data_IF_092438990836
#
_entry.id   IF_092438990836
#
_cell.length_a   1.000
_cell.length_b   1.000
_cell.length_c   1.000
_cell.angle_alpha   90.00
_cell.angle_beta   90.00
_cell.angle_gamma   90.00
#
_symmetry.space_group_name_H-M   'P 1'
#
loop_
_entity.id
_entity.type
_entity.pdbx_description
1 polymer ?
#
# COMPACT_ATOMS: atom_id res chain seq x y z
N UNK A 1 -54.30 -10.71 -58.18
CA UNK A 1 -52.77 -11.24 -57.41
C UNK A 1 -52.12 -10.45 -56.53
N UNK A 2 -52.45 -10.45 -55.23
CA UNK A 2 -52.13 -9.83 -53.93
C UNK A 2 -52.28 -10.93 -53.29
N UNK A 3 -50.80 -10.16 -52.02
CA UNK A 3 -50.73 -10.53 -51.01
C UNK A 3 -50.11 -12.30 -50.81
N UNK A 4 -48.63 -12.33 -50.89
CA UNK A 4 -48.18 -13.76 -50.23
C UNK A 4 -46.78 -13.10 -49.69
N UNK A 5 -46.37 -11.86 -49.32
CA UNK A 5 -45.12 -11.10 -48.53
C UNK A 5 -44.84 -11.06 -47.04
N UNK A 6 -45.84 -11.07 -46.28
CA UNK A 6 -46.17 -10.22 -45.33
C UNK A 6 -46.39 -11.54 -43.92
N UNK A 7 -45.44 -12.38 -44.22
CA UNK A 7 -45.29 -13.33 -43.08
C UNK A 7 -43.96 -13.82 -42.91
N UNK A 8 -43.16 -13.15 -43.52
CA UNK A 8 -41.50 -13.54 -43.70
C UNK A 8 -40.76 -12.32 -42.90
N UNK A 9 -40.89 -11.18 -42.19
CA UNK A 9 -40.47 -10.61 -41.50
C UNK A 9 -40.61 -10.34 -39.99
N UNK A 10 -41.74 -11.04 -39.91
CA UNK A 10 -42.02 -11.11 -38.43
C UNK A 10 -41.10 -12.03 -37.60
N UNK A 11 -40.17 -13.40 -37.89
CA UNK A 11 -39.52 -14.05 -37.58
C UNK A 11 -38.05 -13.47 -37.25
N UNK A 12 -37.94 -12.50 -38.34
CA UNK A 12 -36.45 -11.95 -37.73
C UNK A 12 -36.26 -11.00 -37.41
N UNK A 13 -37.48 -10.47 -36.42
CA UNK A 13 -37.81 -8.96 -36.01
C UNK A 13 -37.49 -9.61 -34.43
N UNK A 14 -37.81 -10.96 -33.97
CA UNK A 14 -37.95 -11.75 -32.67
C UNK A 14 -36.29 -12.72 -32.48
N UNK A 15 -35.91 -12.65 -33.59
CA UNK A 15 -34.25 -13.30 -33.59
C UNK A 15 -33.36 -11.95 -33.14
N UNK A 16 -33.91 -10.32 -33.10
CA UNK A 16 -32.99 -9.42 -33.04
C UNK A 16 -32.66 -9.01 -31.57
N UNK A 17 -34.14 -9.35 -30.84
CA UNK A 17 -34.37 -8.98 -29.25
C UNK A 17 -34.05 -10.18 -28.31
N UNK A 18 -33.33 -11.47 -28.49
CA UNK A 18 -32.87 -12.47 -27.35
C UNK A 18 -31.15 -11.86 -27.33
N UNK A 19 -30.61 -11.39 -28.11
CA UNK A 19 -29.27 -11.39 -27.95
C UNK A 19 -28.79 -10.06 -26.87
N UNK A 20 -29.37 -9.78 -26.29
CA UNK A 20 -28.72 -8.24 -25.05
C UNK A 20 -28.78 -8.98 -23.61
N UNK A 21 -28.74 -10.06 -23.27
CA UNK A 21 -29.20 -10.76 -22.42
C UNK A 21 -27.56 -11.16 -21.98
N UNK A 22 -26.74 -11.77 -22.42
CA UNK A 22 -25.77 -12.41 -21.55
C UNK A 22 -24.89 -11.37 -21.03
N UNK A 23 -25.08 -11.03 -19.80
CA UNK A 23 -24.20 -10.79 -19.09
C UNK A 23 -23.10 -11.82 -18.66
N UNK A 24 -22.27 -11.77 -19.75
CA UNK A 24 -21.04 -12.83 -19.72
C UNK A 24 -19.97 -12.39 -18.34
N UNK A 25 -20.00 -13.57 -17.30
CA UNK A 25 -19.47 -13.20 -16.58
C UNK A 25 -17.87 -13.61 -16.82
N UNK A 26 -17.33 -12.11 -17.33
CA UNK A 26 -16.26 -12.33 -17.67
C UNK A 26 -15.46 -11.90 -16.56
N UNK A 27 -15.12 -12.80 -15.71
CA UNK A 27 -14.24 -13.36 -14.84
C UNK A 27 -13.01 -12.24 -15.24
N UNK A 28 -12.66 -10.82 -15.00
CA UNK A 28 -11.48 -10.37 -15.71
C UNK A 28 -10.01 -10.84 -15.11
N UNK A 29 -9.39 -11.28 -15.56
CA UNK A 29 -8.14 -12.04 -15.16
C UNK A 29 -6.98 -10.79 -15.06
N UNK A 30 -7.39 -9.81 -15.01
CA UNK A 30 -6.35 -8.54 -14.44
C UNK A 30 -6.94 -7.50 -14.17
N UNK A 31 -6.59 -7.03 -12.88
CA UNK A 31 -7.33 -6.00 -11.99
C UNK A 31 -7.38 -4.60 -12.39
N UNK A 32 -8.22 -3.53 -12.36
CA UNK A 32 -8.35 -2.53 -12.54
C UNK A 32 -8.56 -1.79 -11.36
N UNK A 33 -7.20 -0.94 -11.11
CA UNK A 33 -7.58 0.04 -10.08
C UNK A 33 -7.19 1.42 -10.35
N UNK A 34 -6.96 2.44 -9.88
CA UNK A 34 -6.93 3.87 -10.26
C UNK A 34 -6.04 4.27 -8.86
N UNK A 35 -5.35 5.00 -8.92
CA UNK A 35 -4.23 5.98 -7.76
C UNK A 35 -4.00 7.31 -8.02
N UNK A 36 -4.50 7.98 -7.02
CA UNK A 36 -4.95 9.56 -7.50
C UNK A 36 -3.55 10.42 -7.61
N UNK A 37 -2.59 9.81 -7.39
CA UNK A 37 -1.14 10.43 -6.78
C UNK A 37 -0.43 9.82 -7.83
N UNK A 38 0.64 10.21 -9.33
CA UNK A 38 1.60 9.92 -9.70
C UNK A 38 2.55 9.50 -8.79
N UNK A 39 3.14 8.24 -9.89
CA UNK A 39 4.76 7.88 -9.33
C UNK A 39 5.48 8.16 -9.97
N UNK A 40 6.36 8.91 -8.83
CA UNK A 40 7.96 8.88 -9.42
C UNK A 40 9.00 8.47 -9.50
N UNK A 41 8.78 6.99 -9.16
CA UNK A 41 10.20 6.04 -9.33
C UNK A 41 9.36 4.54 -8.72
N UNK A 42 9.40 3.52 -9.31
CA UNK A 42 9.49 2.11 -9.03
C UNK A 42 10.46 1.36 -8.26
N UNK A 43 11.96 2.43 -7.65
CA UNK A 43 13.07 2.06 -6.79
C UNK A 43 12.42 1.90 -5.29
N UNK A 44 12.57 0.79 -4.54
CA UNK A 44 12.30 0.77 -3.13
C UNK A 44 12.71 1.55 -2.12
N UNK A 45 14.44 1.75 -2.86
CA UNK A 45 14.94 2.78 -1.89
C UNK A 45 14.26 4.25 -1.91
N UNK A 46 12.99 4.47 -2.51
CA UNK A 46 12.63 5.64 -2.68
C UNK A 46 11.15 5.72 -2.56
N UNK A 47 10.88 4.16 -1.76
CA UNK A 47 9.36 4.31 -1.49
C UNK A 47 8.46 4.86 -0.44
N UNK A 48 8.78 6.44 -0.25
CA UNK A 48 8.21 6.70 0.65
C UNK A 48 6.84 7.33 0.80
N UNK A 49 6.07 6.81 -0.22
CA UNK A 49 4.68 7.32 -0.14
C UNK A 49 4.00 6.41 -0.59
N UNK A 50 2.32 6.21 -0.19
CA UNK A 50 1.32 4.89 0.01
C UNK A 50 1.46 4.47 -1.63
N UNK A 51 1.01 5.77 -2.42
CA UNK A 51 0.95 4.72 -3.87
C UNK A 51 1.99 4.33 -4.35
N UNK A 52 3.19 4.90 -4.22
CA UNK A 52 4.77 3.91 -4.56
C UNK A 52 4.72 2.74 -4.05
N UNK A 53 4.46 2.85 -2.36
CA UNK A 53 4.25 1.41 -1.69
C UNK A 53 3.28 0.47 -2.08
N UNK A 54 2.45 0.50 -2.56
CA UNK A 54 1.27 -0.21 -3.50
C UNK A 54 1.64 -1.13 -4.78
N UNK A 55 2.55 0.15 -5.50
CA UNK A 55 2.64 -0.83 -6.80
C UNK A 55 3.92 -1.22 -6.16
N UNK A 56 5.02 -0.69 -5.28
CA UNK A 56 6.16 -1.49 -5.28
C UNK A 56 6.08 -2.89 -4.55
N UNK A 57 4.82 -2.93 -3.39
CA UNK A 57 4.45 -4.27 -2.95
C UNK A 57 3.73 -5.17 -4.33
N UNK A 58 3.48 -4.67 -4.89
CA UNK A 58 3.36 -6.07 -6.54
C UNK A 58 4.54 -6.50 -6.90
N UNK A 59 6.09 -5.69 -6.80
CA UNK A 59 7.06 -6.25 -7.91
C UNK A 59 7.66 -6.68 -6.85
N UNK A 60 8.20 -6.25 -5.75
CA UNK A 60 9.51 -7.06 -4.61
C UNK A 60 8.57 -7.38 -3.52
N UNK A 61 9.50 -8.27 -2.50
CA UNK A 61 9.73 -8.71 -1.44
C UNK A 61 10.46 -8.72 -0.85
N UNK A 62 10.07 -8.51 0.57
CA UNK A 62 11.27 -8.27 2.14
C UNK A 62 11.91 -10.14 2.14
N UNK A 63 12.55 -9.73 3.59
CA UNK A 63 12.41 -10.51 4.00
C UNK A 63 11.68 -11.19 4.95
N UNK A 64 11.26 -10.45 5.33
CA UNK A 64 9.40 -10.70 6.26
C UNK A 64 8.34 -9.68 5.83
N UNK A 65 6.80 -10.30 6.28
CA UNK A 65 5.73 -9.05 5.45
C UNK A 65 4.82 -9.18 6.54
N UNK A 66 3.88 -8.48 6.64
CA UNK A 66 2.90 -8.24 7.53
C UNK A 66 1.44 -8.64 7.31
N UNK A 67 0.88 -9.95 8.37
CA UNK A 67 -0.26 -10.39 7.66
C UNK A 67 -1.64 -9.33 8.01
N UNK A 68 -3.00 -9.72 7.85
CA UNK A 68 -3.92 -9.07 8.12
C UNK A 68 -4.34 -8.71 9.44
N UNK A 69 -3.73 -9.43 10.58
CA UNK A 69 -3.38 -9.27 11.93
C UNK A 69 -2.77 -8.30 12.28
N UNK A 70 -1.61 -7.67 11.22
CA UNK A 70 -0.34 -6.71 11.74
C UNK A 70 0.37 -7.57 12.55
N UNK A 71 0.68 -9.02 12.16
CA UNK A 71 1.73 -9.55 12.69
C UNK A 71 3.04 -9.84 11.68
N UNK A 72 4.32 -10.22 12.10
CA UNK A 72 4.85 -10.30 11.03
C UNK A 72 5.59 -11.74 10.64
N UNK A 73 5.37 -12.20 9.58
CA UNK A 73 5.54 -13.41 8.98
C UNK A 73 6.59 -13.41 8.13
N UNK A 74 6.75 -14.77 8.03
CA UNK A 74 8.29 -15.15 6.88
C UNK A 74 7.69 -14.68 5.35
N UNK A 75 8.73 -14.18 4.42
CA UNK A 75 8.38 -14.05 3.26
C UNK A 75 10.13 -14.78 2.17
N UNK A 76 10.82 -13.85 2.19
CA UNK A 76 12.00 -14.66 1.56
C UNK A 76 12.59 -15.34 2.67
N UNK A 77 12.29 -14.47 3.79
CA UNK A 77 13.44 -15.67 4.94
C UNK A 77 12.20 -16.62 5.02
N UNK A 78 13.09 -17.89 5.38
CA UNK A 78 12.19 -19.17 6.12
C UNK A 78 11.61 -18.50 7.44
N UNK A 79 12.60 -18.11 8.22
CA UNK A 79 13.12 -18.05 9.95
C UNK A 79 13.91 -17.03 10.11
N UNK A 80 14.04 -16.29 11.42
CA UNK A 80 14.71 -16.15 11.66
C UNK A 80 15.36 -16.57 13.09
N UNK A 81 16.18 -15.74 14.15
CA UNK A 81 16.64 -16.10 15.49
C UNK A 81 17.26 -14.68 15.56
N UNK A 82 17.25 -13.62 17.18
CA UNK A 82 17.29 -12.90 17.37
C UNK A 82 18.03 -13.26 18.60
N UNK A 83 19.38 -12.93 18.95
CA UNK A 83 20.35 -12.85 19.69
C UNK A 83 19.54 -12.93 20.91
N UNK A 84 20.43 -13.03 22.27
CA UNK A 84 19.88 -12.46 23.90
C UNK A 84 19.94 -11.44 24.24
N UNK A 85 20.99 -10.60 23.61
CA UNK A 85 20.94 -9.24 23.99
C UNK A 85 20.21 -8.13 23.10
N UNK A 86 19.66 -8.87 21.75
CA UNK A 86 18.07 -7.94 21.16
C UNK A 86 19.86 -7.26 19.88
N UNK A 87 21.06 -7.06 19.92
CA UNK A 87 21.54 -6.80 18.46
C UNK A 87 21.76 -7.63 17.17
N UNK A 88 21.90 -9.41 17.15
CA UNK A 88 21.78 -9.47 15.82
C UNK A 88 20.51 -10.14 15.54
N UNK A 89 20.71 -9.96 14.16
CA UNK A 89 19.00 -10.69 13.63
C UNK A 89 19.82 -11.81 12.62
N UNK A 90 19.57 -13.19 12.32
CA UNK A 90 19.78 -13.87 11.74
C UNK A 90 18.67 -14.18 10.63
N UNK A 91 19.01 -14.09 9.42
CA UNK A 91 17.30 -14.78 8.56
C UNK A 91 17.82 -16.06 7.95
N UNK A 92 17.17 -16.80 7.65
CA UNK A 92 17.77 -18.22 6.95
C UNK A 92 16.78 -17.80 6.00
N UNK A 93 17.36 -17.53 4.46
CA UNK A 93 16.47 -17.47 3.15
C UNK A 93 15.64 -18.70 2.39
N UNK A 94 14.99 -18.81 1.77
CA UNK A 94 14.86 -19.31 1.01
C UNK A 94 15.58 -20.12 -0.43
N UNK A 95 15.55 -20.87 -0.94
CA UNK A 95 16.68 -21.09 -2.03
C UNK A 95 15.51 -21.51 -3.37
N UNK A 96 14.04 -20.98 -3.26
CA UNK A 96 13.37 -20.55 -4.29
C UNK A 96 12.48 -19.52 -4.74
N UNK A 97 13.81 -18.56 -4.65
CA UNK A 97 13.00 -17.43 -4.94
C UNK A 97 13.66 -17.00 -5.90
N UNK A 98 13.29 -16.22 -6.63
CA UNK A 98 13.79 -15.74 -8.41
C UNK A 98 13.68 -14.20 -7.91
N UNK A 99 14.59 -13.36 -9.04
CA UNK A 99 14.37 -12.44 -9.81
C UNK A 99 13.36 -12.45 -10.73
N UNK A 100 12.84 -11.59 -11.15
CA UNK A 100 11.81 -11.43 -12.61
C UNK A 100 13.60 -11.44 -13.49
N UNK A 101 12.13 -11.98 -14.57
CA UNK A 101 13.04 -12.06 -16.10
C UNK A 101 13.33 -10.54 -16.49
N UNK A 102 14.81 -10.73 -16.96
CA UNK A 102 15.22 -9.56 -17.82
C UNK A 102 16.33 -9.82 -18.35
N UNK A 103 16.87 -9.07 -19.60
CA UNK A 103 17.72 -8.88 -20.58
C UNK A 103 19.38 -8.95 -19.97
N UNK A 104 19.26 -8.60 -19.01
CA UNK A 104 20.54 -8.18 -18.03
C UNK A 104 21.08 -9.54 -17.59
N UNK A 105 20.15 -10.26 -16.99
CA UNK A 105 20.86 -11.82 -16.70
C UNK A 105 21.33 -12.74 -17.54
N UNK A 106 21.78 -13.92 -17.30
CA UNK A 106 22.46 -14.59 -18.16
C UNK A 106 21.33 -15.30 -19.12
N UNK A 107 20.80 -15.59 -20.41
CA UNK A 107 19.96 -15.94 -20.89
C UNK A 107 18.46 -15.19 -20.62
N UNK A 108 18.67 -14.02 -20.50
CA UNK A 108 17.20 -13.53 -19.55
C UNK A 108 16.58 -13.78 -18.52
N UNK A 109 17.04 -14.98 -18.23
CA UNK A 109 16.28 -15.29 -16.60
C UNK A 109 16.40 -15.01 -15.67
N UNK A 110 16.10 -14.53 -14.57
CA UNK A 110 16.18 -14.17 -13.25
C UNK A 110 16.59 -15.22 -12.62
N UNK A 111 17.85 -15.13 -11.82
CA UNK A 111 18.65 -15.67 -11.17
C UNK A 111 18.41 -15.93 -9.90
N UNK A 112 18.08 -16.71 -8.83
CA UNK A 112 18.29 -16.86 -7.68
C UNK A 112 18.56 -16.15 -6.55
N UNK A 113 17.63 -15.87 -5.51
CA UNK A 113 18.03 -14.68 -4.76
C UNK A 113 18.95 -14.99 -3.43
N UNK A 114 19.86 -14.75 -3.18
CA UNK A 114 21.28 -14.82 -2.28
C UNK A 114 21.20 -14.07 -0.78
N UNK A 115 21.77 -14.15 0.14
CA UNK A 115 22.15 -13.04 1.16
C UNK A 115 22.73 -12.02 0.65
N UNK A 116 23.66 -11.94 0.14
CA UNK A 116 24.70 -11.21 -0.44
C UNK A 116 23.63 -10.21 -1.20
N UNK A 117 22.24 -10.27 -2.01
CA UNK A 117 21.53 -9.60 -2.51
C UNK A 117 20.95 -8.80 -1.27
N UNK A 118 20.65 -9.00 -0.33
CA UNK A 118 20.10 -8.15 0.70
C UNK A 118 21.08 -7.30 1.47
N UNK A 119 22.21 -7.87 1.95
CA UNK A 119 23.80 -6.83 1.90
C UNK A 119 23.24 -5.63 0.81
N UNK A 120 23.44 -6.04 -0.30
CA UNK A 120 23.46 -4.63 -1.17
C UNK A 120 22.66 -3.72 -0.85
N UNK A 121 21.01 -4.64 -1.12
CA UNK A 121 19.88 -3.68 -1.00
C UNK A 121 20.52 -3.32 0.44
N UNK A 122 20.56 -3.24 1.43
CA UNK A 122 20.41 -2.71 2.17
C UNK A 122 21.62 -1.90 2.92
N UNK A 123 22.35 -2.11 1.84
CA UNK A 123 24.01 -1.28 1.44
C UNK A 123 23.23 0.07 1.05
N UNK A 124 22.27 -0.18 0.10
CA UNK A 124 21.94 1.23 -0.57
C UNK A 124 21.00 2.39 0.17
N UNK A 125 20.38 2.00 1.45
CA UNK A 125 19.44 2.77 1.89
C UNK A 125 20.66 3.34 3.08
N UNK A 126 21.70 2.94 2.89
CA UNK A 126 22.49 3.93 4.46
C UNK A 126 23.76 4.88 3.33
N UNK A 127 23.98 4.39 2.33
CA UNK A 127 24.70 5.10 1.59
C UNK A 127 24.35 6.45 0.80
N UNK A 128 25.18 7.26 1.21
CA UNK A 128 25.34 9.05 0.99
C UNK A 128 24.86 9.40 -0.14
N UNK A 129 25.63 8.53 -1.35
CA UNK A 129 25.65 8.46 -3.00
C UNK A 129 24.02 8.44 -3.39
N UNK A 130 23.37 7.47 -3.04
CA UNK A 130 22.09 6.73 -3.65
C UNK A 130 20.76 7.96 -2.87
N UNK A 131 21.39 8.74 -1.59
CA UNK A 131 20.47 9.10 -1.27
C UNK A 131 18.86 9.20 -0.82
N UNK A 132 18.97 7.66 -0.48
CA UNK A 132 17.60 6.98 0.06
C UNK A 132 17.01 7.46 1.19
N UNK A 133 15.53 7.74 0.33
CA UNK A 133 14.45 8.18 1.62
C UNK A 133 14.01 7.46 2.76
N UNK A 134 14.54 5.83 2.66
CA UNK A 134 14.64 5.37 3.41
C UNK A 134 15.75 4.63 4.63
N UNK A 135 16.90 5.59 4.27
CA UNK A 135 18.15 5.80 5.32
C UNK A 135 17.69 5.73 7.08
N UNK A 136 16.78 6.16 7.36
CA UNK A 136 15.91 6.98 8.59
C UNK A 136 16.08 5.09 9.12
N UNK A 137 15.74 3.79 8.53
CA UNK A 137 15.32 2.84 9.19
C UNK A 137 16.52 2.17 9.48
N UNK A 138 17.71 2.26 9.27
CA UNK A 138 19.07 2.02 9.50
C UNK A 138 19.75 3.09 10.43
N UNK A 139 19.45 4.02 10.10
CA UNK A 139 20.70 5.28 10.64
C UNK A 139 20.91 5.34 12.03
N UNK A 140 21.80 5.33 12.73
CA UNK A 140 22.33 4.83 14.39
C UNK A 140 22.12 4.18 14.91
N UNK A 141 21.03 2.96 13.98
CA UNK A 141 20.66 1.46 14.84
C UNK A 141 21.43 0.41 14.32
N UNK A 142 22.33 0.70 12.79
CA UNK A 142 22.84 -0.59 12.73
C UNK A 142 24.48 -0.37 13.04
N UNK A 143 25.52 -1.20 13.48
CA UNK A 143 26.75 -1.55 13.45
C UNK A 143 27.43 -0.85 12.49
N UNK A 144 28.23 0.29 12.37
CA UNK A 144 29.15 1.33 11.57
C UNK A 144 30.06 0.59 10.86
N UNK A 145 30.51 -0.92 10.98
CA UNK A 145 31.78 -1.43 10.58
C UNK A 145 31.42 -2.23 9.66
N UNK A 146 29.90 -3.19 10.13
CA UNK A 146 29.62 -4.66 9.61
C UNK A 146 28.28 -4.32 9.78
N UNK A 147 27.01 -3.72 9.27
CA UNK A 147 25.60 -3.55 9.69
C UNK A 147 24.92 -4.68 9.01
N UNK A 148 25.10 -5.26 7.58
CA UNK A 148 24.96 -6.53 7.20
C UNK A 148 25.50 -7.42 6.56
N UNK A 149 25.80 -8.73 6.70
CA UNK A 149 26.63 -9.65 6.62
C UNK A 149 25.74 -10.93 5.80
N UNK A 150 26.63 -11.56 5.01
CA UNK A 150 26.15 -12.82 4.20
C UNK A 150 27.43 -13.91 4.71
N UNK A 151 26.50 -15.06 5.45
CA UNK A 151 27.59 -16.30 6.04
C UNK A 151 27.86 -16.71 4.69
N UNK A 152 26.89 -17.52 4.14
CA UNK A 152 26.59 -17.99 3.02
C UNK A 152 25.64 -17.33 2.53
N UNK A 153 25.00 -18.57 1.08
CA UNK A 153 24.18 -18.24 -0.19
C UNK A 153 22.49 -17.50 0.57
N UNK A 154 22.70 -18.68 2.27
CA UNK A 154 20.75 -18.77 2.85
C UNK A 154 21.10 -17.48 3.86
N UNK A 155 21.93 -17.43 4.38
CA UNK A 155 22.35 -16.89 5.48
C UNK A 155 22.38 -15.46 5.45
N UNK A 156 21.64 -14.48 5.72
CA UNK A 156 21.76 -12.88 6.18
C UNK A 156 21.88 -12.49 7.73
N UNK A 157 22.38 -12.06 8.11
CA UNK A 157 22.59 -10.90 9.36
C UNK A 157 23.07 -9.32 9.13
N UNK A 158 21.84 -8.92 10.24
CA UNK A 158 21.97 -7.55 10.39
C UNK A 158 22.65 -7.58 11.99
N UNK A 159 23.47 -6.52 11.94
CA UNK A 159 23.68 -6.28 13.38
C UNK A 159 23.73 -4.93 13.85
N UNK A 160 22.91 -4.77 14.85
CA UNK A 160 22.37 -3.53 15.40
C UNK A 160 23.58 -2.69 16.51
N UNK A 161 23.93 -1.61 16.63
CA UNK A 161 24.63 -1.22 17.97
C UNK A 161 23.61 -1.17 19.09
N UNK A 162 22.79 -0.95 19.11
CA UNK A 162 21.79 -0.65 20.74
C UNK A 162 20.31 -1.69 20.21
N UNK A 163 20.21 -2.61 21.41
CA UNK A 163 19.24 -3.44 21.54
C UNK A 163 17.64 -2.29 20.50
N UNK A 164 17.21 -3.29 19.50
CA UNK A 164 15.95 -2.01 18.66
C UNK A 164 14.46 -2.84 18.32
N UNK A 165 13.89 -3.67 19.49
CA UNK A 165 12.55 -4.27 19.13
C UNK A 165 11.96 -4.03 18.42
N UNK A 166 11.46 -2.91 17.70
CA UNK A 166 10.38 -2.73 16.26
C UNK A 166 11.43 -2.98 15.04
N UNK A 167 12.97 -3.30 15.29
CA UNK A 167 13.30 -3.32 13.54
C UNK A 167 12.31 -4.44 12.49
N UNK A 168 12.29 -5.75 13.68
CA UNK A 168 11.61 -6.77 12.79
C UNK A 168 10.33 -6.34 11.73
N UNK A 169 9.29 -5.34 12.41
CA UNK A 169 8.32 -4.90 11.79
C UNK A 169 8.32 -3.60 10.91
N UNK A 170 10.15 -3.07 11.14
CA UNK A 170 10.50 -2.50 10.34
C UNK A 170 10.90 -2.74 8.39
N UNK A 171 11.17 -3.90 8.95
CA UNK A 171 11.73 -4.94 8.26
C UNK A 171 10.47 -5.24 6.72
N UNK A 172 9.65 -5.35 7.26
CA UNK A 172 8.33 -5.29 6.86
C UNK A 172 8.05 -4.42 5.50
N UNK A 173 8.60 -3.00 5.67
CA UNK A 173 8.30 -2.00 4.58
C UNK A 173 9.01 -2.40 3.61
N UNK A 174 8.25 -1.77 2.19
CA UNK A 174 8.96 -2.07 0.79
C UNK A 174 10.25 -1.44 1.10
N UNK A 175 10.53 -0.44 1.60
CA UNK A 175 12.36 0.01 1.57
C UNK A 175 13.26 -1.43 1.44
N UNK A 176 12.89 -2.37 2.32
CA UNK A 176 13.76 -3.53 2.71
C UNK A 176 13.55 -4.54 1.31
N UNK A 177 12.67 -4.21 0.83
CA UNK A 177 12.90 -4.60 -0.69
C UNK A 177 14.29 -5.41 -0.98
N UNK A 178 14.84 -6.69 -1.99
CA UNK A 178 15.75 -7.16 -2.60
C UNK A 178 15.42 -6.79 -3.59
N UNK A 179 16.58 -6.29 -4.12
CA UNK A 179 16.93 -5.48 -5.48
C UNK A 179 18.47 -6.58 -6.40
N UNK A 180 18.07 -6.86 -7.23
CA UNK A 180 19.76 -7.58 -8.17
C UNK A 180 20.87 -6.69 -8.14
N UNK A 181 22.02 -6.49 -7.97
CA UNK A 181 22.72 -5.49 -7.81
C UNK A 181 23.22 -5.44 -9.57
N UNK A 182 23.03 -6.78 -10.26
CA UNK A 182 23.63 -5.94 -11.62
C UNK A 182 22.33 -5.34 -12.09
N UNK A 183 21.43 -5.88 -12.45
CA UNK A 183 20.37 -4.70 -13.05
C UNK A 183 20.03 -3.04 -12.43
N UNK A 184 20.41 -2.82 -11.16
CA UNK A 184 20.79 -1.54 -10.43
C UNK A 184 22.17 -1.58 -10.51
N UNK A 185 22.71 -1.90 -11.80
CA UNK A 185 24.28 -1.31 -11.85
C UNK A 185 24.30 -1.05 -12.96
N UNK A 186 23.04 -1.93 -13.82
CA UNK A 186 23.32 -1.20 -15.37
C UNK A 186 22.49 -0.08 -15.61
N UNK A 187 21.16 -0.05 -15.01
CA UNK A 187 20.06 1.19 -15.20
C UNK A 187 20.65 2.51 -14.52
N UNK A 188 21.65 2.24 -12.90
CA UNK A 188 22.06 3.69 -12.66
C UNK A 188 20.45 4.31 -12.20
N UNK A 189 20.62 5.47 -12.41
CA UNK A 189 19.41 6.42 -12.13
C UNK A 189 17.97 5.50 -12.25
N UNK A 190 18.53 5.20 -13.72
CA UNK A 190 17.03 4.65 -14.45
C UNK A 190 16.34 3.25 -14.16
N UNK A 191 16.85 3.14 -13.09
CA UNK A 191 16.17 1.78 -12.45
C UNK A 191 14.62 2.01 -11.80
N UNK A 192 14.61 3.28 -11.66
CA UNK A 192 13.45 3.79 -11.04
C UNK A 192 12.36 3.62 -12.27
N UNK A 193 12.76 3.12 -13.78
CA UNK A 193 11.69 2.79 -14.63
C UNK A 193 11.93 1.59 -15.09
N UNK A 194 13.04 0.73 -14.64
CA UNK A 194 13.57 -0.56 -15.08
C UNK A 194 13.06 -1.56 -13.67
N UNK A 195 11.98 -1.80 -12.82
CA UNK A 195 12.17 -2.23 -11.98
C UNK A 195 12.27 -3.84 -12.12
N UNK A 196 12.95 -4.37 -10.91
CA UNK A 196 13.35 -6.09 -11.60
C UNK A 196 13.18 -6.37 -9.84
N UNK A 197 12.18 -7.19 -9.47
CA UNK A 197 12.24 -7.55 -8.16
C UNK A 197 11.63 -8.88 -8.27
N UNK A 198 11.24 -9.27 -6.80
CA UNK A 198 10.86 -10.85 -6.86
C UNK A 198 9.10 -11.30 -7.11
N UNK A 199 8.64 -9.89 -6.83
CA UNK A 199 6.93 -10.28 -6.59
C UNK A 199 6.20 -10.62 -7.21
N UNK A 200 4.71 -10.70 -6.83
CA UNK A 200 3.81 -11.88 -7.47
C UNK A 200 3.48 -11.10 -9.16
N UNK A 201 4.18 -9.93 -9.54
CA UNK A 201 3.57 -9.69 -10.94
C UNK A 201 4.89 -8.61 -11.24
N UNK A 202 5.57 -8.45 -12.43
CA UNK A 202 6.55 -7.84 -13.04
C UNK A 202 5.53 -6.63 -14.40
N UNK A 203 6.88 -5.64 -14.01
CA UNK A 203 6.58 -4.55 -15.12
C UNK A 203 6.45 -5.31 -16.70
N UNK A 204 5.11 -4.29 -16.94
CA UNK A 204 5.48 -4.77 -18.40
C UNK A 204 5.30 -2.85 -19.48
N UNK A 205 4.99 -2.55 -18.91
CA UNK A 205 4.85 -0.68 -18.98
C UNK A 205 4.60 0.24 -18.21
N UNK A 206 5.52 1.29 -18.01
CA UNK A 206 4.79 2.10 -16.69
C UNK A 206 5.31 3.70 -17.91
N UNK A 207 3.95 3.98 -18.03
CA UNK A 207 3.98 5.58 -18.88
C UNK A 207 3.46 6.74 -17.81
N UNK A 208 4.28 7.81 -16.90
CA UNK A 208 4.48 8.33 -16.04
C UNK A 208 2.95 9.13 -16.09
N UNK A 209 2.42 9.08 -14.83
CA UNK A 209 0.98 10.48 -14.83
C UNK A 209 0.09 9.65 -15.66
N UNK A 210 -0.41 8.29 -16.48
CA UNK A 210 -0.88 7.74 -17.33
C UNK A 210 -1.22 6.19 -17.01
N UNK A 211 -0.26 5.03 -17.07
CA UNK A 211 -1.12 3.90 -16.54
C UNK A 211 0.28 3.38 -16.12
N UNK A 212 0.43 2.05 -15.20
CA UNK A 212 1.21 0.69 -15.07
C UNK A 212 0.70 0.21 -15.11
N UNK A 213 1.49 -0.75 -15.89
CA UNK A 213 0.53 -2.45 -16.41
C UNK A 213 1.77 -3.30 -15.78
N UNK A 214 1.32 -3.96 -14.94
CA UNK A 214 2.10 -5.48 -14.69
C UNK A 214 1.59 -6.67 -15.46
N UNK A 215 2.50 -8.09 -15.30
CA UNK A 215 1.68 -8.81 -15.65
C UNK A 215 1.75 -9.88 -14.13
N UNK A 216 1.19 -10.85 -14.91
CA UNK A 216 2.00 -12.14 -13.78
C UNK A 216 3.33 -12.87 -13.93
N UNK A 217 3.83 -12.75 -12.12
CA UNK A 217 5.20 -14.04 -12.50
C UNK A 217 5.15 -14.85 -12.39
N UNK A 218 5.28 -15.55 -13.37
CA UNK A 218 5.10 -17.25 -13.57
C UNK A 218 5.69 -17.91 -12.74
N UNK A 219 6.60 -17.52 -11.89
CA UNK A 219 7.82 -18.14 -11.10
C UNK A 219 7.70 -17.79 -10.18
N UNK A 220 6.62 -16.80 -9.44
CA UNK A 220 6.04 -16.56 -7.48
C UNK A 220 6.55 -17.62 -7.41
N UNK A 221 6.93 -17.55 -6.03
CA UNK A 221 7.06 -18.35 -4.89
C UNK A 221 5.89 -18.99 -4.11
N UNK A 222 5.52 -18.15 -3.47
CA UNK A 222 3.95 -18.28 -2.86
C UNK A 222 2.85 -19.16 -3.79
N UNK A 223 2.02 -19.99 -2.66
CA UNK A 223 1.14 -20.65 -3.00
C UNK A 223 -0.15 -20.40 -1.96
N UNK A 224 -1.27 -20.55 -2.06
CA UNK A 224 -1.93 -20.82 -1.47
C UNK A 224 -2.65 -21.70 0.23
N UNK A 225 -3.10 -21.66 0.63
CA UNK A 225 -3.64 -23.18 1.53
C UNK A 225 -3.99 -24.30 0.74
N UNK A 226 -4.40 -24.49 -0.65
CA UNK A 226 -4.57 -25.46 -1.22
C UNK A 226 -3.45 -25.87 -1.97
N UNK A 227 -2.53 -25.35 -1.93
CA UNK A 227 -1.30 -25.52 -2.82
C UNK A 227 -1.10 -24.75 -3.82
N UNK A 228 -2.35 -23.84 -4.72
CA UNK A 228 -2.10 -23.24 -5.89
C UNK A 228 -1.59 -22.51 -5.65
N UNK A 229 -0.78 -22.26 -7.13
CA UNK A 229 0.65 -21.01 -7.53
C UNK A 229 -0.34 -19.98 -7.30
N UNK A 230 0.01 -18.46 -6.68
CA UNK A 230 -0.15 -17.28 -6.44
C UNK A 230 0.89 -16.59 -7.73
N UNK A 231 0.32 -15.11 -8.81
CA UNK A 231 -1.14 -14.58 -8.12
C UNK A 231 -1.86 -15.47 -9.11
N UNK A 232 -3.18 -15.51 -8.57
CA UNK A 232 -4.30 -15.94 -9.45
C UNK A 232 -4.65 -14.92 -11.12
N UNK A 233 -4.66 -13.53 -10.70
CA UNK A 233 -4.62 -12.41 -11.58
C UNK A 233 -3.80 -12.66 -12.61
N UNK A 234 -3.91 -12.44 -13.92
CA UNK A 234 -3.06 -12.48 -15.31
C UNK A 234 -2.33 -11.44 -14.82
N UNK A 235 -2.69 -10.26 -14.12
CA UNK A 235 -2.28 -8.84 -14.30
C UNK A 235 -2.97 -7.92 -13.39
N UNK A 236 -2.61 -7.01 -13.08
CA UNK A 236 -2.85 -5.56 -12.54
C UNK A 236 -2.46 -4.29 -13.37
N UNK A 237 -3.40 -3.61 -13.66
CA UNK A 237 -3.78 -2.47 -14.49
C UNK A 237 -4.04 -0.86 -13.48
N UNK A 238 -3.36 -0.09 -13.22
CA UNK A 238 -3.36 1.07 -12.53
C UNK A 238 -2.60 2.30 -13.06
N UNK A 239 -4.38 3.16 -13.09
CA UNK A 239 -4.32 4.54 -14.14
C UNK A 239 -3.94 5.38 -12.76
N UNK A 240 -3.44 6.59 -13.17
CA UNK A 240 -3.40 7.90 -12.38
C UNK A 240 -4.19 8.67 -12.29
N UNK A 241 -6.15 8.74 -12.22
CA UNK A 241 -6.73 9.98 -12.27
C UNK A 241 -6.54 10.74 -11.19
N UNK A 242 -6.49 12.15 -11.12
CA UNK A 242 -6.14 12.75 -10.07
C UNK A 242 -7.76 12.79 -9.54
N UNK A 243 -8.93 13.14 -10.66
CA UNK A 243 -10.04 13.63 -10.11
C UNK A 243 -11.11 12.92 -9.73
N UNK A 244 -11.43 12.83 -8.68
CA UNK A 244 -12.19 11.80 -7.83
C UNK A 244 -13.36 11.55 -8.39
N UNK A 245 -14.09 12.15 -8.93
CA UNK A 245 -15.52 12.30 -9.32
C UNK A 245 -15.28 11.37 -10.92
N UNK A 246 -14.17 11.19 -11.44
CA UNK A 246 -14.08 10.89 -12.93
C UNK A 246 -13.30 9.35 -12.46
N UNK A 247 -12.84 9.31 -10.91
CA UNK A 247 -12.28 7.87 -10.85
C UNK A 247 -13.78 6.99 -10.33
N UNK A 248 -14.57 7.92 -9.74
CA UNK A 248 -15.82 7.41 -9.52
C UNK A 248 -16.55 7.43 -10.93
N UNK A 249 -16.91 7.82 -11.74
CA UNK A 249 -17.42 7.33 -12.85
C UNK A 249 -16.82 6.20 -13.80
N UNK A 250 -15.29 6.12 -13.90
CA UNK A 250 -14.80 4.93 -14.74
C UNK A 250 -15.33 3.82 -13.48
N UNK A 251 -15.26 3.95 -12.10
CA UNK A 251 -16.28 2.38 -11.12
C UNK A 251 -17.16 2.13 -11.58
N UNK A 252 -18.01 3.41 -11.68
CA UNK A 252 -19.61 3.01 -11.81
C UNK A 252 -20.09 2.87 -13.52
N UNK A 253 -18.72 2.71 -14.33
CA UNK A 253 -19.06 2.34 -15.39
C UNK A 253 -18.32 0.36 -15.60
N UNK A 254 -17.76 0.32 -14.67
CA UNK A 254 -17.05 -0.74 -14.59
C UNK A 254 -16.27 -0.98 -15.23
N UNK A 255 -15.18 0.36 -15.64
CA UNK A 255 -13.61 0.26 -15.85
C UNK A 255 -12.70 0.09 -14.82
N UNK A 256 -13.28 0.43 -13.21
CA UNK A 256 -12.33 -0.07 -12.53
C UNK A 256 -12.80 -1.44 -11.59
N UNK A 257 -12.28 -1.91 -10.88
CA UNK A 257 -12.52 -3.12 -10.20
C UNK A 257 -12.23 -3.30 -8.61
N UNK A 258 -11.67 -1.51 -8.62
CA UNK A 258 -11.56 -0.94 -6.88
C UNK A 258 -11.59 0.24 -7.43
N UNK A 259 -12.00 0.58 -6.21
CA UNK A 259 -11.70 2.13 -5.52
C UNK A 259 -11.35 2.51 -4.03
N UNK A 260 -10.51 3.17 -3.51
CA UNK A 260 -10.64 3.11 -2.12
C UNK A 260 -10.40 5.05 -1.41
N UNK A 261 -11.08 4.68 -0.51
CA UNK A 261 -11.55 6.10 0.25
C UNK A 261 -12.92 6.96 -0.60
N UNK A 262 -13.44 7.90 0.34
CA UNK A 262 -14.58 8.37 0.04
C UNK A 262 -14.48 10.04 -0.37
N UNK A 263 -14.92 10.38 -1.47
CA UNK A 263 -14.56 11.52 -1.59
C UNK A 263 -16.08 12.13 -1.41
N UNK A 264 -15.98 13.26 -0.80
CA UNK A 264 -16.85 14.35 -0.92
C UNK A 264 -17.68 14.57 -2.08
N UNK A 265 -17.68 14.40 -2.99
CA UNK A 265 -18.52 15.13 -4.38
C UNK A 265 -19.08 13.55 -4.40
N UNK A 266 -18.56 12.05 -4.09
CA UNK A 266 -19.77 11.04 -4.92
C UNK A 266 -20.10 10.16 -3.55
N UNK A 267 -19.36 10.72 -2.07
CA UNK A 267 -19.74 9.98 -0.69
C UNK A 267 -21.64 9.75 -0.77
N UNK A 268 -22.43 10.92 -0.69
CA UNK A 268 -24.00 10.55 -0.34
C UNK A 268 -24.73 10.02 -2.11
N UNK A 269 -23.39 9.81 -3.30
CA UNK A 269 -24.42 9.13 -4.08
C UNK A 269 -24.19 7.08 -3.42
N UNK A 270 -23.11 6.90 -3.04
CA UNK A 270 -22.90 5.46 -2.12
C UNK A 270 -23.12 5.16 -1.03
N UNK A 271 -23.50 5.95 0.21
CA UNK A 271 -23.77 5.76 1.30
C UNK A 271 -24.31 6.60 1.99
N UNK A 272 -25.98 6.14 2.66
CA UNK A 272 -26.03 7.23 3.81
C UNK A 272 -25.70 7.68 4.86
N UNK A 273 -26.45 8.52 5.23
CA UNK A 273 -25.53 9.48 6.23
C UNK A 273 -25.55 8.46 7.43
N UNK A 274 -25.59 7.19 7.41
CA UNK A 274 -25.03 6.35 8.56
C UNK A 274 -23.70 5.81 7.90
N UNK A 275 -23.73 5.38 6.82
CA UNK A 275 -22.39 4.93 6.40
C UNK A 275 -22.43 3.70 5.85
N UNK A 276 -24.18 3.50 5.74
CA UNK A 276 -24.18 2.75 5.31
C UNK A 276 -24.56 2.01 3.34
N UNK A 277 -24.07 1.18 2.93
CA UNK A 277 -24.82 1.52 1.14
C UNK A 277 -25.90 1.37 0.78
N UNK A 278 -26.20 2.39 -0.03
CA UNK A 278 -27.24 2.67 -0.36
C UNK A 278 -28.09 1.04 -1.23
N UNK A 279 -28.97 0.86 -0.93
CA UNK A 279 -29.71 0.07 -1.76
C UNK A 279 -29.65 -0.23 -2.79
N UNK A 280 -29.83 0.21 -3.58
CA UNK A 280 -29.01 0.63 -5.44
C UNK A 280 -27.90 0.18 -5.46
N UNK A 281 -27.09 0.11 -4.65
CA UNK A 281 -25.49 -0.53 -5.01
C UNK A 281 -25.46 -1.82 -4.36
N UNK A 282 -26.43 -2.27 -3.33
CA UNK A 282 -26.25 -3.39 -2.83
C UNK A 282 -25.40 -5.10 -3.93
N UNK A 283 -26.20 -4.93 -4.97
CA UNK A 283 -26.02 -5.99 -5.79
C UNK A 283 -25.37 -5.75 -6.87
N UNK A 284 -24.55 -4.30 -6.52
CA UNK A 284 -23.31 -3.72 -7.76
C UNK A 284 -21.79 -4.38 -7.37
N UNK A 285 -22.07 -3.54 -6.18
CA UNK A 285 -20.57 -3.46 -5.20
C UNK A 285 -20.70 -4.24 -3.87
N UNK A 286 -19.52 -4.63 -3.96
CA UNK A 286 -19.00 -5.06 -2.10
C UNK A 286 -18.11 -3.65 -1.47
N UNK A 287 -19.05 -3.39 -0.48
CA UNK A 287 -18.31 -2.22 0.52
C UNK A 287 -17.92 -2.65 2.06
N UNK A 288 -16.44 -2.46 1.87
CA UNK A 288 -15.84 -3.13 3.34
C UNK A 288 -15.41 -1.79 4.11
N UNK A 289 -15.26 -1.84 5.05
CA UNK A 289 -14.93 -1.03 5.72
C UNK A 289 -13.13 -1.60 6.55
N UNK A 290 -12.53 -1.06 7.15
CA UNK A 290 -11.17 -1.12 7.25
C UNK A 290 -10.55 -0.56 8.07
N UNK A 291 -10.09 -0.80 9.71
CA UNK A 291 -9.66 0.20 10.15
C UNK A 291 -8.38 0.69 9.28
N UNK A 292 -8.40 1.97 9.11
CA UNK A 292 -7.27 2.89 8.30
C UNK A 292 -6.49 3.13 9.40
N UNK A 293 -5.08 3.06 9.28
CA UNK A 293 -4.50 3.06 10.66
C UNK A 293 -3.87 4.63 10.20
N UNK A 294 -4.61 4.93 10.31
CA UNK A 294 -3.84 6.65 10.14
C UNK A 294 -4.71 7.65 10.92
N UNK A 295 -4.02 8.67 11.49
CA UNK A 295 -4.75 9.29 12.35
C UNK A 295 -4.42 11.08 11.97
N UNK A 296 -5.94 11.56 11.16
CA UNK A 296 -5.99 12.91 10.71
C UNK A 296 -5.75 13.91 11.99
N UNK A 297 -4.93 14.82 11.53
CA UNK A 297 -4.63 15.63 12.78
C UNK A 297 -4.24 17.25 12.45
N UNK A 298 -4.69 18.55 12.85
CA UNK A 298 -4.06 19.64 12.67
C UNK A 298 -2.75 19.78 13.62
N UNK A 299 -1.92 20.24 12.73
CA UNK A 299 -0.32 20.09 12.98
C UNK A 299 -0.05 21.70 13.75
N UNK A 300 0.14 22.21 14.77
CA UNK A 300 0.92 23.09 15.18
C UNK A 300 2.13 23.46 15.12
N UNK A 301 2.66 24.15 14.10
CA UNK A 301 4.07 24.46 13.79
C UNK A 301 4.92 25.12 15.46
N UNK A 302 5.73 24.97 15.89
CA UNK A 302 6.42 25.07 17.05
C UNK A 302 7.87 25.66 16.80
N UNK A 303 8.14 25.91 15.61
CA UNK A 303 9.68 26.03 14.99
C UNK A 303 10.53 27.16 15.12
N UNK A 304 10.91 27.70 14.71
CA UNK A 304 11.98 29.22 14.60
C UNK A 304 11.22 30.27 14.99
N UNK A 305 10.06 30.01 14.26
CA UNK A 305 8.77 31.86 14.11
C UNK A 305 7.98 30.94 14.62
N UNK A 306 6.91 30.36 15.67
CA UNK A 306 5.90 30.08 15.95
C UNK A 306 4.80 31.29 16.33
N UNK A 307 3.94 31.15 16.07
CA UNK A 307 2.75 32.45 16.17
C UNK A 307 2.55 32.67 17.62
N UNK A 308 2.62 33.63 18.02
CA UNK A 308 3.12 33.80 19.37
C UNK A 308 1.78 33.64 20.58
N UNK A 309 0.72 33.75 19.69
CA UNK A 309 -0.70 33.09 20.44
C UNK A 309 -0.48 31.76 21.03
N UNK A 310 -0.17 30.69 19.41
CA UNK A 310 -0.04 29.21 20.13
C UNK A 310 1.31 28.51 20.68
N UNK A 311 2.00 29.60 21.58
CA UNK A 311 3.23 29.50 22.01
C UNK A 311 2.71 28.85 23.55
N UNK A 312 1.21 29.86 23.97
CA UNK A 312 0.56 29.59 24.62
C UNK A 312 -0.21 28.18 24.75
N UNK A 313 0.00 27.23 25.87
CA UNK A 313 -0.46 25.95 25.90
C UNK A 313 -2.10 25.92 26.10
N UNK A 314 -2.51 26.60 27.06
CA UNK A 314 -4.06 27.05 26.81
C UNK A 314 -4.61 27.00 25.95
N UNK A 315 -4.46 27.96 25.10
CA UNK A 315 -4.76 28.62 23.80
C UNK A 315 -4.76 27.42 22.74
N UNK A 316 -3.67 26.17 22.93
CA UNK A 316 -3.49 25.03 21.92
C UNK A 316 -4.48 24.31 22.91
N UNK A 317 -4.34 23.97 24.40
CA UNK A 317 -6.15 23.29 24.73
C UNK A 317 -7.55 23.69 24.28
N UNK A 318 -7.44 24.64 24.69
CA UNK A 318 -8.75 25.40 23.67
C UNK A 318 -9.03 25.40 22.57
N UNK A 319 -8.15 25.30 21.35
CA UNK A 319 -8.13 25.04 20.00
C UNK A 319 -8.69 23.36 20.20
N UNK A 320 -8.17 22.19 20.80
CA UNK A 320 -8.75 20.92 20.96
C UNK A 320 -10.03 21.08 21.44
N UNK A 321 -10.46 21.53 22.40
CA UNK A 321 -11.40 21.39 23.15
C UNK A 321 -12.76 21.64 22.11
N UNK A 322 -12.75 23.21 21.29
CA UNK A 322 -13.30 23.79 20.31
C UNK A 322 -13.93 22.51 19.26
N UNK A 323 -13.15 22.27 18.90
CA UNK A 323 -13.50 21.11 17.61
C UNK A 323 -14.14 19.67 17.87
N UNK A 324 -15.79 20.03 17.54
CA UNK A 324 -16.41 18.88 17.37
C UNK A 324 -16.30 17.48 16.59
N UNK A 325 -15.08 16.85 16.79
CA UNK A 325 -14.80 15.51 15.86
C UNK A 325 -15.81 14.68 15.55
N UNK A 326 -16.51 14.59 16.75
CA UNK A 326 -17.85 13.36 16.13
C UNK A 326 -18.63 14.21 14.77
N UNK A 327 -19.13 15.21 15.16
CA UNK A 327 -20.01 16.18 14.48
C UNK A 327 -19.27 16.07 12.59
N UNK A 328 -17.90 16.10 12.78
CA UNK A 328 -17.05 16.65 11.40
C UNK A 328 -17.28 14.86 11.31
N UNK A 329 -16.84 14.18 11.59
CA UNK A 329 -17.31 12.65 10.87
C UNK A 329 -18.82 12.70 10.71
N UNK A 330 -19.90 12.55 11.42
CA UNK A 330 -21.15 12.69 11.14
C UNK A 330 -21.38 12.97 9.82
N UNK A 331 -20.99 14.43 9.58
CA UNK A 331 -21.51 15.24 8.54
C UNK A 331 -20.31 15.51 6.99
N UNK A 332 -18.93 15.14 7.39
CA UNK A 332 -18.31 15.07 6.39
C UNK A 332 -17.72 13.76 6.09
N UNK A 333 -17.69 12.92 6.57
CA UNK A 333 -18.01 11.30 5.87
C UNK A 333 -18.87 10.67 6.42
N UNK A 334 -19.54 10.79 6.59
CA UNK A 334 -21.27 9.74 6.83
C UNK A 334 -20.88 8.90 7.79
N UNK A 335 -20.11 9.25 8.97
CA UNK A 335 -20.13 8.34 10.14
C UNK A 335 -19.06 7.13 10.10
N UNK A 336 -17.86 7.44 8.75
CA UNK A 336 -16.76 6.71 8.46
C UNK A 336 -15.86 7.42 9.42
N UNK A 337 -14.78 6.95 10.19
CA UNK A 337 -13.94 7.57 10.60
C UNK A 337 -14.28 7.03 11.89
N UNK A 338 -13.22 7.57 13.33
CA UNK A 338 -13.30 7.66 14.58
C UNK A 338 -12.82 8.93 15.01
N UNK A 339 -13.33 9.64 16.14
CA UNK A 339 -12.95 10.57 16.63
C UNK A 339 -11.54 10.40 17.46
N UNK A 340 -10.78 10.99 17.10
CA UNK A 340 -9.62 10.75 18.24
C UNK A 340 -9.42 11.40 19.78
N UNK A 341 -10.39 10.99 20.21
CA UNK A 341 -10.32 11.89 21.62
C UNK A 341 -9.82 10.69 22.92
N UNK A 342 -8.83 9.58 22.53
CA UNK A 342 -8.17 9.21 23.09
C UNK A 342 -6.21 9.31 22.43
N UNK A 343 -5.79 10.53 21.85
CA UNK A 343 -4.64 10.50 21.46
C UNK A 343 -4.11 10.23 20.11
N UNK A 344 -3.22 9.86 19.40
CA UNK A 344 -2.75 10.29 18.39
C UNK A 344 -2.54 8.92 17.64
N UNK A 345 -2.72 7.64 18.71
CA UNK A 345 -2.67 5.89 18.28
C UNK A 345 -4.00 5.81 17.53
N UNK A 346 -4.54 5.22 16.11
CA UNK A 346 -5.23 4.95 15.79
C UNK A 346 -5.79 3.73 16.42
N UNK A 347 -7.39 3.34 16.89
CA UNK A 347 -7.71 2.26 17.29
C UNK A 347 -7.70 1.33 16.03
N UNK A 348 -7.15 0.30 16.47
CA UNK A 348 -6.27 -1.21 15.70
C UNK A 348 -5.19 -1.30 15.47
N UNK A 349 -4.53 -0.70 16.36
CA UNK A 349 -2.95 -0.46 16.66
C UNK A 349 -2.66 -1.79 18.16
N UNK A 350 -2.42 -2.26 18.09
CA UNK A 350 -2.12 -3.26 19.22
C UNK A 350 -1.68 -2.66 20.75
N UNK A 351 -1.32 -1.43 20.34
CA UNK A 351 -0.59 -0.82 21.33
C UNK A 351 -2.09 0.22 22.01
N UNK A 352 -2.57 0.80 21.50
CA UNK A 352 -3.85 1.57 21.07
C UNK A 352 -4.79 1.00 22.95
N UNK A 353 -4.26 1.96 24.09
CA UNK A 353 -5.35 2.00 25.04
C UNK A 353 -5.95 3.26 25.43
N UNK A 354 -7.70 3.36 25.65
CA UNK A 354 -8.35 3.94 25.28
C UNK A 354 -8.46 4.36 27.25
N UNK A 355 -8.44 3.80 27.48
CA UNK A 355 -8.07 4.10 29.30
C UNK A 355 -7.40 4.52 29.79
N UNK A 356 -6.29 4.27 29.40
CA UNK A 356 -4.68 4.76 29.46
C UNK A 356 -4.66 6.05 29.37
N UNK A 357 -5.14 6.54 28.11
CA UNK A 357 -4.87 7.41 27.26
C UNK A 357 -5.90 8.47 27.05
N UNK A 358 -5.89 9.45 28.09
CA UNK A 358 -6.83 10.06 27.48
C UNK A 358 -6.68 12.00 27.15
N UNK A 359 -7.30 11.64 25.84
CA UNK A 359 -7.46 13.24 24.89
C UNK A 359 -8.37 14.10 25.31
N UNK A 360 -9.19 14.82 24.02
CA UNK A 360 -9.62 15.73 24.29
C UNK A 360 -10.65 15.72 23.60
N UNK A 361 -12.10 15.73 24.51
CA UNK A 361 -13.37 15.47 23.77
C UNK A 361 -14.19 17.53 23.62
N UNK A 362 -14.71 17.33 22.80
CA UNK A 362 -15.64 18.85 22.45
C UNK A 362 -16.24 19.13 23.62
N UNK A 363 -15.84 20.16 24.33
CA UNK A 363 -16.34 21.24 25.40
C UNK A 363 -16.09 22.84 24.94
N UNK A 364 -16.86 23.48 24.34
CA UNK A 364 -16.80 24.56 24.10
C UNK A 364 -16.21 25.91 25.20
N UNK A 365 -17.43 25.62 26.42
CA UNK A 365 -17.30 25.88 28.17
C UNK A 365 -15.99 26.10 28.64
N UNK A 366 -15.49 24.74 28.24
CA UNK A 366 -13.77 24.77 28.90
C UNK A 366 -13.03 25.64 28.27
N UNK A 367 -13.28 25.10 26.94
CA UNK A 367 -12.00 25.66 25.67
C UNK A 367 -12.49 27.74 26.52
N UNK A 368 -13.41 28.36 26.28
CA UNK A 368 -13.73 29.55 26.67
C UNK A 368 -12.66 29.80 28.01
N UNK A 369 -13.29 29.13 28.77
CA UNK A 369 -12.23 29.15 30.08
C UNK A 369 -10.51 29.19 29.90
N UNK A 370 -10.19 28.58 28.86
CA UNK A 370 -9.03 28.40 29.18
C UNK A 370 -8.27 29.90 28.22
N UNK A 371 -9.14 30.45 27.31
CA UNK A 371 -8.68 31.85 26.82
C UNK A 371 -9.12 32.75 27.61
N UNK A 372 -9.03 32.75 29.04
CA UNK A 372 -9.45 33.55 30.32
C UNK A 372 -8.33 33.36 31.21
#
# INVERSE_FOLDING_TARGET
MKLKYSYLLLPILIAVTIRCNNRINNKRDVFHMNISAGLTSLDPAFSKDQATMWCDNQIYNGLVQINEKLEVEPCIAKRWKISNDGLTYEFILRNDVYFHDDDIFANGKGRNVVASDFVYSFHRLIDSTVASTGGWLFNDKVDKKNPFEALNDTTFIIHLKVPFHPMLGMLTLQYCSVVPKEVVAHYGKDFRAHPVGTGPFKLVRWEENNVLILTKNENYFERDSSGTKLPYLKGVRISFVADRGTEFLQFSQGKLDFITGLDVSYKDKLLSRTGALLPEWKNEIVFEKMPYLNTEYLGISMGKQPNEALKNKKVRQAINYAIDRKKMIAYLRNGIGESAENGIIPKGIPCFDAVAVKGYTYDVAKAKQLLI
#
